data_IF_243196139898
#
_entry.id   IF_243196139898
#
_cell.length_a   1.000
_cell.length_b   1.000
_cell.length_c   1.000
_cell.angle_alpha   90.00
_cell.angle_beta   90.00
_cell.angle_gamma   90.00
#
_symmetry.space_group_name_H-M   'P 1'
#
loop_
_entity.id
_entity.type
_entity.pdbx_description
1 polymer ?
#
# COMPACT_ATOMS: atom_id res chain seq x y z
N UNK A 1 -0.46 2.89 8.54
CA UNK A 1 -0.79 3.84 7.29
C UNK A 1 -2.38 3.94 7.58
N UNK A 2 -3.20 5.20 7.94
CA UNK A 2 -4.30 5.83 8.49
C UNK A 2 -4.97 6.76 7.12
N UNK A 3 -6.01 6.28 6.60
CA UNK A 3 -6.87 7.36 6.04
C UNK A 3 -6.69 8.71 6.43
N UNK A 4 -6.73 9.49 5.20
CA UNK A 4 -6.52 11.07 5.21
C UNK A 4 -8.13 11.68 5.72
N UNK A 5 -8.91 10.92 5.63
CA UNK A 5 -10.61 11.40 6.11
C UNK A 5 -10.73 11.00 7.46
N UNK A 6 -9.34 10.24 8.15
CA UNK A 6 -9.80 9.83 9.35
C UNK A 6 -8.35 10.29 10.37
N UNK A 7 -7.76 11.62 9.83
CA UNK A 7 -6.60 12.36 10.45
C UNK A 7 -5.59 11.68 10.24
N UNK A 8 -5.31 10.50 9.36
CA UNK A 8 -3.54 10.66 8.63
C UNK A 8 -3.22 11.55 7.99
N UNK A 9 -1.74 11.66 8.33
CA UNK A 9 -0.82 12.54 8.08
C UNK A 9 -0.94 12.45 6.44
N UNK A 10 -0.75 13.87 5.59
CA UNK A 10 -0.28 13.81 4.62
C UNK A 10 1.27 13.08 3.90
N UNK A 11 1.55 12.04 3.83
CA UNK A 11 2.79 12.37 3.49
C UNK A 11 3.32 10.61 2.70
N UNK A 12 4.30 10.76 2.00
CA UNK A 12 4.87 9.53 0.70
C UNK A 12 4.59 8.00 2.14
N UNK A 13 5.10 8.47 3.08
CA UNK A 13 5.44 7.16 4.08
C UNK A 13 3.52 6.87 4.75
N UNK A 14 2.83 7.52 4.52
CA UNK A 14 1.74 6.69 4.78
C UNK A 14 0.41 7.20 3.20
N UNK A 15 1.40 7.25 2.26
CA UNK A 15 0.56 7.27 1.22
C UNK A 15 0.64 6.07 0.01
N UNK A 16 -0.35 5.75 -0.69
CA UNK A 16 -0.14 4.75 -1.79
C UNK A 16 -0.55 5.62 -3.18
N UNK A 17 -0.13 5.56 -4.29
CA UNK A 17 -0.64 5.51 -5.54
C UNK A 17 -1.28 4.67 -6.27
N UNK A 18 -2.70 4.68 -6.69
CA UNK A 18 -3.66 3.71 -6.70
C UNK A 18 -4.37 4.31 -8.06
N UNK A 19 -4.42 3.29 -9.27
CA UNK A 19 -5.34 3.76 -10.42
C UNK A 19 -6.84 3.72 -9.73
N UNK A 20 -7.88 4.18 -10.44
CA UNK A 20 -9.33 4.57 -9.51
C UNK A 20 -10.02 2.99 -9.28
N UNK A 21 -9.70 2.12 -9.86
CA UNK A 21 -10.33 0.81 -9.67
C UNK A 21 -9.98 0.26 -8.56
N UNK A 22 -8.67 0.97 -8.30
CA UNK A 22 -7.92 0.15 -7.06
C UNK A 22 -8.35 1.18 -6.02
N UNK A 23 -8.43 2.06 -6.06
CA UNK A 23 -8.92 3.24 -5.02
C UNK A 23 -10.07 2.54 -5.00
N UNK A 24 -10.93 2.48 -5.24
CA UNK A 24 -12.52 2.71 -5.19
C UNK A 24 -12.70 0.95 -4.12
N UNK A 25 -12.07 -0.25 -4.39
CA UNK A 25 -11.85 -1.08 -3.74
C UNK A 25 -11.18 -1.25 -2.46
N UNK A 26 -9.85 -0.21 -1.95
CA UNK A 26 -8.93 0.24 -0.85
C UNK A 26 -10.24 0.77 -0.43
N UNK A 27 -11.65 1.81 -0.82
CA UNK A 27 -12.69 2.55 0.72
C UNK A 27 -13.93 1.78 0.24
N UNK A 28 -14.11 1.19 -0.59
CA UNK A 28 -14.93 0.43 -0.19
C UNK A 28 -15.44 -1.29 -0.23
N UNK A 29 -14.34 -1.79 -0.97
CA UNK A 29 -14.29 -3.33 -0.86
C UNK A 29 -13.82 -4.24 0.30
N UNK A 30 -13.48 -3.62 0.90
CA UNK A 30 -12.90 -4.21 2.24
C UNK A 30 -11.66 -4.54 2.16
N UNK A 31 -10.77 -3.74 1.04
CA UNK A 31 -9.28 -4.47 1.04
C UNK A 31 -8.90 -3.25 2.27
N UNK A 32 -7.87 -3.44 3.03
CA UNK A 32 -6.48 -3.39 4.10
C UNK A 32 -5.48 -2.71 3.05
N UNK A 33 -4.92 -1.73 3.55
CA UNK A 33 -3.50 -1.51 3.24
C UNK A 33 -2.77 -1.21 4.74
N UNK A 34 -1.22 -1.75 4.31
CA UNK A 34 -0.12 -1.01 5.04
C UNK A 34 1.12 -0.74 4.51
N UNK A 35 2.16 0.45 4.78
CA UNK A 35 3.06 -0.20 4.14
C UNK A 35 4.15 -0.78 5.26
N UNK A 36 4.79 -1.39 4.53
CA UNK A 36 5.68 -2.79 5.06
C UNK A 36 7.01 -1.32 6.05
N UNK A 37 8.33 -2.69 6.54
CA UNK A 37 9.52 -2.21 6.91
C UNK A 37 10.30 -1.84 5.80
N UNK A 38 10.00 -1.94 4.69
CA UNK A 38 10.72 -1.92 3.26
C UNK A 38 10.04 -0.44 2.95
N UNK A 39 9.35 0.66 3.47
CA UNK A 39 8.74 1.25 2.93
C UNK A 39 7.50 1.05 1.35
N UNK A 40 7.39 0.22 1.02
CA UNK A 40 6.27 -0.51 -0.05
C UNK A 40 4.93 -1.41 0.49
N UNK A 41 3.81 -0.97 -0.18
CA UNK A 41 2.29 -0.77 0.28
C UNK A 41 2.31 -2.40 0.05
N UNK A 42 1.38 -3.02 1.20
CA UNK A 42 1.00 -4.42 1.00
C UNK A 42 -0.49 -4.51 1.26
N UNK A 43 -1.02 -5.42 0.39
CA UNK A 43 -2.95 -5.20 0.25
C UNK A 43 -3.64 -6.36 0.91
N UNK A 44 -4.33 -6.65 2.00
CA UNK A 44 -5.10 -7.15 2.18
C UNK A 44 -6.50 -7.56 1.66
N UNK A 45 -7.03 -8.55 1.40
CA UNK A 45 -8.16 -9.22 0.71
C UNK A 45 -9.14 -8.77 2.06
N UNK A 46 -10.53 -8.34 1.34
CA UNK A 46 -11.43 -8.64 2.15
C UNK A 46 -11.78 -9.95 2.94
N UNK A 47 -12.33 -10.24 3.59
CA UNK A 47 -12.74 -11.41 4.30
C UNK A 47 -14.06 -12.29 3.48
N UNK A 48 -13.72 -13.25 3.27
CA UNK A 48 -14.34 -14.54 2.36
C UNK A 48 -15.32 -15.54 3.32
N UNK A 49 -16.53 -15.11 3.37
CA UNK A 49 -16.96 -16.51 4.29
C UNK A 49 -16.81 -17.58 3.41
N UNK A 50 -16.72 -17.59 2.35
CA UNK A 50 -16.67 -19.14 1.93
C UNK A 50 -14.70 -19.58 1.89
N UNK A 51 -14.33 -18.59 2.32
CA UNK A 51 -12.82 -19.02 2.28
C UNK A 51 -12.13 -17.95 3.67
N UNK A 52 -12.93 -18.81 4.81
CA UNK A 52 -12.13 -18.49 6.04
C UNK A 52 -10.78 -18.50 6.17
N UNK A 53 -9.98 -17.42 6.66
CA UNK A 53 -8.51 -17.48 6.73
C UNK A 53 -7.75 -16.99 5.77
N UNK A 54 -8.01 -16.46 4.49
CA UNK A 54 -7.25 -16.50 3.22
C UNK A 54 -7.09 -15.00 2.85
N UNK A 55 -6.80 -13.95 4.18
CA UNK A 55 -6.54 -13.08 3.90
C UNK A 55 -4.90 -12.44 4.00
N UNK A 56 -4.49 -13.67 3.31
CA UNK A 56 -2.96 -13.17 2.95
C UNK A 56 -2.43 -12.33 2.67
N UNK A 57 -1.89 -11.19 3.04
CA UNK A 57 -0.99 -9.63 2.87
C UNK A 57 -0.97 -10.11 1.09
N UNK A 58 -0.82 -9.27 0.12
CA UNK A 58 0.25 -9.22 -1.18
C UNK A 58 0.87 -8.27 -1.19
N UNK A 59 1.68 -8.32 -2.14
CA UNK A 59 2.72 -7.55 -2.48
C UNK A 59 2.19 -6.52 -3.73
N UNK A 60 2.23 -5.14 -3.49
CA UNK A 60 2.34 -4.00 -4.79
C UNK A 60 3.08 -5.03 -5.73
N UNK A 61 1.90 -5.05 -7.19
CA UNK A 61 2.71 -5.61 -8.70
C UNK A 61 4.01 -4.53 -9.11
N UNK A 62 3.63 -3.77 -9.02
CA UNK A 62 4.70 -2.32 -9.62
C UNK A 62 5.75 -2.24 -7.94
N UNK A 63 5.92 -3.25 -7.21
CA UNK A 63 6.91 -3.01 -6.06
C UNK A 63 8.36 -3.26 -6.72
N UNK A 64 9.36 -2.49 -7.06
CA UNK A 64 10.80 -2.27 -7.16
C UNK A 64 11.75 -2.10 -6.07
N UNK A 65 12.77 -2.63 -6.24
CA UNK A 65 13.62 -2.44 -5.68
C UNK A 65 14.21 -1.59 -5.68
N UNK A 66 14.09 -0.24 -4.69
CA UNK A 66 15.07 0.88 -4.83
C UNK A 66 16.73 0.87 -5.13
N UNK A 67 16.68 0.98 -6.23
CA UNK A 67 18.59 1.18 -6.65
C UNK A 67 18.78 2.49 -6.77
N UNK A 68 19.21 2.48 -5.61
CA UNK A 68 20.09 3.98 -5.42
C UNK A 68 21.56 3.87 -6.38
N UNK A 69 21.02 4.94 -7.59
CA UNK A 69 22.29 5.27 -8.54
C UNK A 69 23.70 5.97 -7.31
N UNK A 70 24.36 5.49 -6.74
CA UNK A 70 25.69 6.32 -6.74
C UNK A 70 26.38 6.96 -7.83
N UNK A 71 25.67 8.67 -7.21
CA UNK A 71 26.37 9.70 -7.62
C UNK A 71 25.04 11.03 -7.94
N UNK A 72 24.82 11.48 -6.66
CA UNK A 72 24.74 13.17 -7.40
C UNK A 72 25.20 13.95 -6.09
N UNK A 73 26.03 13.40 -4.94
CA UNK A 73 26.61 14.25 -3.90
C UNK A 73 28.26 14.70 -4.42
N UNK A 74 28.67 15.27 -5.18
CA UNK A 74 29.73 15.74 -5.90
C UNK A 74 29.85 16.99 -6.47
N UNK A 75 29.20 18.24 -5.80
CA UNK A 75 29.75 19.79 -6.37
C UNK A 75 29.81 20.03 -5.29
#
# INVERSE_FOLDING_TARGET
MTPWSEGGETGIDNGVLLCRRCHTLIHHGGWEVFIGHDGHPWFVPPTDPNRPGARRAIRSHTRRTITVHETADAA
#
